data_IF_144360258282
#
_entry.id   IF_144360258282
#
_cell.length_a   1.000
_cell.length_b   1.000
_cell.length_c   1.000
_cell.angle_alpha   90.00
_cell.angle_beta   90.00
_cell.angle_gamma   90.00
#
_symmetry.space_group_name_H-M   'P 1'
#
loop_
_entity.id
_entity.type
_entity.pdbx_description
1 polymer ?
#
# COMPACT_ATOMS: atom_id res chain seq x y z
N UNK A 1 -15.92 22.25 -4.69
CA UNK A 1 -15.77 21.43 -6.31
C UNK A 1 -14.29 21.17 -5.81
N UNK A 2 -13.56 21.83 -5.83
CA UNK A 2 -11.56 21.29 -5.70
C UNK A 2 -11.80 20.50 -4.00
N UNK A 3 -12.28 20.57 -3.26
CA UNK A 3 -11.95 19.81 -2.22
C UNK A 3 -12.59 18.44 -2.45
N UNK A 4 -13.35 18.32 -3.13
CA UNK A 4 -14.22 16.76 -2.86
C UNK A 4 -13.07 15.76 -4.17
N UNK A 5 -12.60 17.07 -5.06
CA UNK A 5 -11.21 16.16 -6.32
C UNK A 5 -9.89 16.08 -5.72
N UNK A 6 -9.72 16.70 -4.44
CA UNK A 6 -8.32 16.44 -3.97
C UNK A 6 -8.44 15.63 -3.03
N UNK A 7 -9.37 15.10 -2.03
CA UNK A 7 -10.49 13.66 -1.09
C UNK A 7 -10.02 12.53 -2.02
N UNK A 8 -10.71 12.60 -3.43
CA UNK A 8 -10.83 11.56 -4.31
C UNK A 8 -9.25 11.15 -4.32
N UNK A 9 -8.72 12.16 -5.45
CA UNK A 9 -7.16 12.31 -5.62
C UNK A 9 -6.34 11.12 -4.19
N UNK A 10 -6.20 11.48 -3.21
CA UNK A 10 -6.00 11.22 -2.29
C UNK A 10 -6.17 10.21 -1.97
N UNK A 11 -7.42 9.37 -1.97
CA UNK A 11 -7.41 8.00 -1.98
C UNK A 11 -7.07 6.94 -3.21
N UNK A 12 -7.52 7.54 -4.45
CA UNK A 12 -6.75 6.89 -5.49
C UNK A 12 -5.51 6.89 -5.39
N UNK A 13 -4.40 7.78 -4.87
CA UNK A 13 -3.47 7.80 -4.90
C UNK A 13 -2.95 6.71 -3.35
N UNK A 14 -3.48 6.50 -2.62
CA UNK A 14 -2.93 5.47 -1.40
C UNK A 14 -3.07 4.29 -1.94
N UNK A 15 -4.41 4.25 -3.11
CA UNK A 15 -4.96 2.79 -3.30
C UNK A 15 -4.21 1.68 -4.25
N UNK A 16 -3.26 2.91 -5.68
CA UNK A 16 -2.38 2.82 -6.17
C UNK A 16 -0.91 2.14 -5.79
N UNK A 17 -0.40 2.79 -4.76
CA UNK A 17 0.48 2.62 -4.05
C UNK A 17 0.45 1.27 -3.46
N UNK A 18 -1.11 0.66 -2.44
CA UNK A 18 -1.17 -0.53 -2.10
C UNK A 18 -1.38 -1.42 -3.05
N UNK A 19 -1.33 -1.44 -4.13
CA UNK A 19 -1.30 -2.50 -5.51
C UNK A 19 -0.12 -2.77 -5.89
N UNK A 20 0.42 -1.41 -6.27
CA UNK A 20 2.14 -1.85 -6.54
C UNK A 20 2.98 -2.52 -5.87
N UNK A 21 2.71 -2.22 -4.28
CA UNK A 21 3.06 -2.78 -2.89
C UNK A 21 3.23 -4.56 -3.27
N UNK A 22 1.50 -4.48 -3.03
CA UNK A 22 0.78 -5.92 -3.22
C UNK A 22 1.81 -6.96 -4.58
N UNK A 23 2.33 -6.09 -5.72
CA UNK A 23 2.26 -6.70 -6.88
C UNK A 23 3.58 -6.90 -6.45
N UNK A 24 4.45 -5.99 -6.50
CA UNK A 24 5.79 -6.04 -6.43
C UNK A 24 6.59 -7.39 -5.29
N UNK A 25 5.52 -7.26 -4.63
CA UNK A 25 5.78 -8.66 -3.09
C UNK A 25 5.78 -9.79 -4.05
N UNK A 26 4.40 -10.36 -4.94
CA UNK A 26 4.28 -11.52 -5.15
C UNK A 26 5.41 -11.23 -6.61
N UNK A 27 5.60 -10.34 -7.54
CA UNK A 27 6.43 -10.69 -8.26
C UNK A 27 8.17 -11.24 -7.55
N UNK A 28 8.57 -10.73 -6.48
CA UNK A 28 10.00 -11.07 -6.17
C UNK A 28 9.69 -12.18 -5.03
N UNK A 29 8.32 -12.78 -4.79
CA UNK A 29 8.06 -14.26 -4.14
C UNK A 29 8.38 -15.07 -5.69
N UNK A 30 8.10 -14.87 -6.46
CA UNK A 30 7.78 -15.60 -7.47
C UNK A 30 9.28 -15.96 -8.45
N UNK A 31 10.19 -14.73 -8.10
CA UNK A 31 11.51 -14.89 -9.03
C UNK A 31 12.26 -15.26 -8.16
N UNK A 32 12.24 -15.40 -6.75
CA UNK A 32 13.54 -15.70 -6.01
C UNK A 32 13.53 -16.97 -5.42
N UNK A 33 14.77 -17.88 -4.87
CA UNK A 33 14.86 -18.54 -3.71
C UNK A 33 14.56 -18.06 -2.35
N UNK A 34 13.36 -17.30 -1.90
CA UNK A 34 12.77 -16.02 -1.08
C UNK A 34 12.78 -16.36 0.24
N UNK A 35 14.13 -17.30 0.87
CA UNK A 35 13.74 -17.31 2.88
C UNK A 35 13.42 -16.33 2.93
N UNK A 36 11.99 -15.81 3.06
CA UNK A 36 11.31 -15.12 3.85
C UNK A 36 10.52 -14.66 4.56
N UNK A 37 10.33 -15.08 5.53
CA UNK A 37 9.27 -15.08 6.58
C UNK A 37 9.42 -13.53 7.09
N UNK A 38 11.08 -12.95 6.96
CA UNK A 38 10.89 -11.80 7.78
C UNK A 38 10.86 -10.51 7.04
N UNK A 39 11.35 -10.74 5.77
CA UNK A 39 10.80 -9.33 4.50
C UNK A 39 9.03 -9.45 4.18
N UNK A 40 8.38 -10.92 4.11
CA UNK A 40 6.95 -10.77 4.39
C UNK A 40 6.41 -9.90 5.28
N UNK A 41 6.37 -10.31 6.63
CA UNK A 41 6.28 -9.42 7.82
C UNK A 41 6.73 -7.66 7.38
N UNK A 42 7.64 -7.68 6.93
CA UNK A 42 7.70 -6.19 6.85
C UNK A 42 6.91 -5.47 5.65
N UNK A 43 6.96 -6.04 4.19
CA UNK A 43 6.35 -6.04 3.79
C UNK A 43 4.44 -5.48 3.85
N UNK A 44 4.10 -6.35 4.77
CA UNK A 44 2.67 -6.45 4.96
C UNK A 44 2.88 -5.28 6.10
N UNK A 45 3.41 -5.19 6.78
CA UNK A 45 3.96 -3.80 7.69
C UNK A 45 3.59 -2.82 7.28
N UNK A 46 4.12 -2.31 5.99
CA UNK A 46 4.21 -1.17 5.34
C UNK A 46 2.88 -1.28 4.83
N UNK A 47 2.05 -2.38 4.05
CA UNK A 47 0.72 -2.08 3.62
C UNK A 47 0.04 -1.90 4.71
N UNK A 48 0.01 -2.22 6.08
CA UNK A 48 -1.04 -1.88 6.75
C UNK A 48 -0.71 -0.71 7.66
N UNK A 49 0.41 0.01 7.49
CA UNK A 49 0.93 1.54 8.01
C UNK A 49 -0.03 1.83 6.81
N UNK A 50 0.01 1.99 5.61
CA UNK A 50 -0.54 2.57 4.85
C UNK A 50 -1.64 2.47 4.44
N UNK A 51 -2.32 1.71 4.70
CA UNK A 51 -4.14 1.85 4.70
C UNK A 51 -4.20 2.60 6.17
N UNK A 52 -3.48 2.10 7.22
CA UNK A 52 -3.51 3.39 8.28
C UNK A 52 -3.61 4.87 7.92
N UNK A 53 -2.59 4.99 7.06
CA UNK A 53 -2.40 6.35 6.54
C UNK A 53 -3.64 6.79 5.67
N UNK A 54 -4.13 6.00 5.20
CA UNK A 54 -5.48 6.45 4.37
C UNK A 54 -6.58 6.41 5.04
N UNK A 55 -6.59 5.83 6.44
CA UNK A 55 -7.72 5.89 6.72
C UNK A 55 -7.93 7.09 7.66
N UNK A 56 -6.42 7.35 7.50
CA UNK A 56 -6.25 8.89 8.44
C UNK A 56 -6.50 10.32 7.91
N UNK A 57 -6.25 9.95 6.56
CA UNK A 57 -6.54 11.00 5.60
C UNK A 57 -8.05 11.33 5.34
N UNK A 58 -8.64 9.92 5.50
CA UNK A 58 -10.20 10.17 5.21
C UNK A 58 -11.06 11.09 6.58
N UNK A 59 -10.71 10.79 7.54
CA UNK A 59 -10.89 11.50 8.68
C UNK A 59 -10.47 12.47 9.45
N UNK A 60 -9.28 13.16 8.15
CA UNK A 60 -9.17 14.63 8.32
C UNK A 60 -9.10 15.42 7.33
#
# INVERSE_FOLDING_TARGET
>A
MIAIALIVFKITLGVLVLVLGLFTIHSLKKTSTYKSDKYDYSLFGLLTFEVLVLQISILL
#
